data_IF_273016549595
#
_entry.id   IF_273016549595
#
_cell.length_a   1.000
_cell.length_b   1.000
_cell.length_c   1.000
_cell.angle_alpha   90.00
_cell.angle_beta   90.00
_cell.angle_gamma   90.00
#
_symmetry.space_group_name_H-M   'P 1'
#
loop_
_entity.id
_entity.type
_entity.pdbx_description
1 polymer ?
#
# COMPACT_ATOMS: atom_id res chain seq x y z
N UNK A 1 24.99 5.45 2.62
CA UNK A 1 24.10 5.11 1.80
C UNK A 1 23.81 3.83 1.54
N UNK A 2 24.21 2.67 2.40
CA UNK A 2 23.48 1.23 3.07
C UNK A 2 22.91 1.24 3.87
N UNK A 3 22.55 2.67 4.47
CA UNK A 3 21.62 1.84 6.37
C UNK A 3 19.97 2.23 5.65
N UNK A 4 19.72 2.99 4.96
CA UNK A 4 18.48 3.03 4.58
C UNK A 4 17.83 2.20 4.04
N UNK A 5 18.88 1.32 2.81
CA UNK A 5 17.65 -0.18 1.88
C UNK A 5 17.42 -1.40 2.85
N UNK A 6 18.15 -1.22 4.22
CA UNK A 6 18.05 -2.82 4.81
C UNK A 6 16.70 -1.88 6.35
N UNK A 7 16.54 -1.04 6.26
CA UNK A 7 15.21 -0.60 7.18
C UNK A 7 13.95 -1.16 6.22
N UNK A 8 14.04 -0.44 5.06
CA UNK A 8 13.17 -0.59 4.11
C UNK A 8 12.78 -2.17 3.78
N UNK A 9 13.49 -2.75 3.46
CA UNK A 9 14.22 -4.49 3.46
C UNK A 9 13.21 -5.21 4.59
N UNK A 10 13.41 -4.78 5.48
CA UNK A 10 13.10 -5.17 7.10
C UNK A 10 11.51 -5.21 7.49
N UNK A 11 11.43 -3.97 6.88
CA UNK A 11 9.81 -3.16 7.12
C UNK A 11 8.85 -4.08 6.00
N UNK A 12 9.60 -4.00 5.04
CA UNK A 12 8.54 -4.57 3.89
C UNK A 12 8.48 -6.25 4.00
N UNK A 13 9.62 -6.78 4.12
CA UNK A 13 9.47 -8.87 4.85
C UNK A 13 8.74 -8.72 5.92
N UNK A 14 8.55 -8.08 7.13
CA UNK A 14 8.00 -7.71 8.54
C UNK A 14 6.88 -7.29 7.81
N UNK A 15 6.32 -6.74 7.20
CA UNK A 15 4.93 -6.19 6.19
C UNK A 15 4.38 -7.52 5.46
N UNK A 16 5.37 -8.37 4.44
CA UNK A 16 4.63 -8.91 3.96
C UNK A 16 4.47 -10.44 4.83
N UNK A 17 5.91 -10.76 5.66
CA UNK A 17 4.96 -11.94 6.87
C UNK A 17 3.85 -11.41 7.56
N UNK A 18 3.65 -10.36 8.48
CA UNK A 18 2.33 -10.31 9.10
C UNK A 18 1.24 -10.40 8.22
N UNK A 19 1.22 -9.56 6.69
CA UNK A 19 0.43 -9.37 6.18
C UNK A 19 -0.34 -11.06 5.80
N UNK A 20 1.18 -12.19 5.47
CA UNK A 20 0.72 -13.58 5.28
C UNK A 20 0.37 -14.27 6.55
N UNK A 21 0.72 -14.39 7.45
CA UNK A 21 0.50 -14.48 8.84
C UNK A 21 -0.83 -14.48 9.66
N UNK A 22 -1.26 -13.17 9.08
CA UNK A 22 -2.91 -12.62 9.81
C UNK A 22 -3.75 -13.42 8.70
N UNK A 23 -3.57 -13.43 7.14
CA UNK A 23 -4.11 -13.48 6.21
C UNK A 23 -4.15 -15.45 6.47
N UNK A 24 -2.96 -16.17 6.73
CA UNK A 24 -2.55 -17.28 7.16
C UNK A 24 -4.04 -17.84 8.78
N UNK A 25 -3.87 -16.85 9.35
CA UNK A 25 -4.31 -16.76 11.09
C UNK A 25 -6.33 -16.72 10.44
N UNK A 26 -6.71 -15.35 10.29
CA UNK A 26 -8.27 -14.95 9.28
C UNK A 26 -8.09 -16.67 8.47
N UNK A 27 -7.73 -17.08 7.95
CA UNK A 27 -8.11 -18.04 6.93
C UNK A 27 -8.08 -19.54 7.69
N UNK A 28 -7.64 -19.85 8.57
CA UNK A 28 -7.49 -20.73 9.83
C UNK A 28 -8.90 -20.87 10.36
N UNK A 29 -9.21 -19.43 10.86
CA UNK A 29 -9.76 -19.00 12.18
C UNK A 29 -11.55 -18.84 11.65
N UNK A 30 -11.56 -18.71 10.25
CA UNK A 30 -13.20 -17.89 9.68
C UNK A 30 -12.92 -18.31 8.38
N UNK A 31 -12.04 -17.94 7.74
CA UNK A 31 -12.69 -17.94 6.18
C UNK A 31 -12.34 -19.15 5.45
N UNK A 32 -12.03 -20.25 5.97
CA UNK A 32 -11.58 -21.74 5.55
C UNK A 32 -12.99 -21.96 4.93
N UNK A 33 -14.28 -22.21 5.57
CA UNK A 33 -15.64 -22.58 4.49
C UNK A 33 -15.77 -21.86 3.99
N UNK A 34 -15.86 -20.55 3.85
CA UNK A 34 -15.85 -19.64 2.45
C UNK A 34 -14.79 -19.56 1.10
N UNK A 35 -13.52 -19.70 1.73
CA UNK A 35 -12.52 -20.47 0.59
C UNK A 35 -12.75 -21.26 0.02
N UNK A 36 -12.95 -22.52 0.96
CA UNK A 36 -13.11 -23.86 0.16
C UNK A 36 -14.49 -23.92 -0.76
N UNK A 37 -15.20 -22.90 -0.62
CA UNK A 37 -16.46 -23.09 -1.25
C UNK A 37 -16.02 -22.42 -2.58
N UNK A 38 -15.30 -21.08 -2.40
CA UNK A 38 -14.72 -20.44 -3.99
C UNK A 38 -13.89 -21.20 -4.80
N UNK A 39 -12.90 -21.52 -3.67
CA UNK A 39 -11.66 -22.09 -4.26
C UNK A 39 -12.07 -23.56 -4.86
N UNK A 40 -12.84 -24.21 -3.94
CA UNK A 40 -13.54 -25.23 -4.40
C UNK A 40 -14.17 -25.61 -5.84
N UNK A 41 -14.64 -24.35 -6.10
CA UNK A 41 -16.18 -24.54 -6.55
C UNK A 41 -15.24 -23.69 -8.61
N UNK A 42 -14.47 -22.84 -7.90
CA UNK A 42 -13.29 -22.04 -8.95
C UNK A 42 -12.12 -22.88 -9.23
N UNK A 43 -11.57 -24.00 -8.50
CA UNK A 43 -10.55 -24.37 -9.03
C UNK A 43 -9.31 -23.42 -8.68
N UNK A 44 -8.02 -24.60 -8.46
CA UNK A 44 -6.54 -23.83 -8.07
C UNK A 44 -6.33 -22.72 -9.23
N UNK A 45 -6.88 -22.55 -10.33
CA UNK A 45 -6.34 -21.36 -11.55
C UNK A 45 -7.31 -20.02 -10.95
N UNK A 46 -7.71 -19.99 -10.26
CA UNK A 46 -8.73 -18.88 -9.90
C UNK A 46 -7.29 -18.13 -8.95
N UNK A 47 -7.14 -18.74 -8.03
CA UNK A 47 -5.93 -17.79 -7.44
C UNK A 47 -4.96 -17.73 -8.26
N UNK A 48 -4.08 -18.33 -9.21
CA UNK A 48 -3.25 -17.55 -10.57
C UNK A 48 -3.83 -16.83 -11.10
N UNK A 49 -5.13 -16.85 -11.25
CA UNK A 49 -5.68 -15.32 -12.77
C UNK A 49 -5.65 -14.07 -11.58
N UNK A 50 -6.21 -14.79 -10.67
CA UNK A 50 -5.85 -13.05 -9.45
C UNK A 50 -4.38 -12.55 -9.29
N UNK A 51 -3.86 -13.27 -9.13
CA UNK A 51 -2.10 -12.90 -8.75
C UNK A 51 -1.59 -12.14 -10.38
N UNK A 52 -1.50 -12.97 -10.97
CA UNK A 52 -1.41 -12.55 -12.85
C UNK A 52 -2.18 -11.22 -12.70
N UNK A 53 -3.09 -11.59 -12.85
CA UNK A 53 -4.16 -10.25 -13.29
C UNK A 53 -3.49 -8.70 -12.27
N UNK A 54 -3.62 -8.94 -10.86
CA UNK A 54 -3.09 -7.87 -9.70
C UNK A 54 -1.82 -7.75 -10.43
N UNK A 55 -0.66 -8.26 -10.84
CA UNK A 55 0.48 -7.97 -11.29
C UNK A 55 0.71 -7.67 -12.57
N UNK A 56 0.23 -7.77 -13.70
CA UNK A 56 -0.05 -7.08 -14.95
C UNK A 56 -0.83 -6.20 -14.80
N UNK A 57 -1.74 -5.86 -14.18
CA UNK A 57 -2.90 -4.05 -14.02
C UNK A 57 -1.88 -3.44 -12.97
N UNK A 58 -0.91 -4.16 -12.07
CA UNK A 58 -0.22 -3.47 -10.90
C UNK A 58 0.98 -2.40 -11.58
N UNK A 59 1.64 -3.56 -12.21
CA UNK A 59 3.27 -2.87 -13.40
C UNK A 59 2.67 -1.89 -14.18
N UNK A 60 1.56 -2.26 -14.95
CA UNK A 60 1.08 -1.43 -16.43
C UNK A 60 0.74 -0.53 -15.92
N UNK A 61 -0.48 -0.07 -15.34
CA UNK A 61 -1.34 1.04 -15.14
C UNK A 61 0.32 2.11 -14.24
N UNK A 62 0.92 1.23 -13.13
CA UNK A 62 1.59 2.37 -12.40
C UNK A 62 3.13 2.45 -13.82
N UNK A 63 3.25 1.96 -14.46
CA UNK A 63 4.70 2.29 -15.24
C UNK A 63 4.19 2.62 -16.32
N UNK A 64 2.60 2.76 -17.08
CA UNK A 64 1.84 3.69 -17.72
C UNK A 64 1.49 5.28 -16.78
N UNK A 65 1.86 5.32 -15.76
CA UNK A 65 1.22 6.79 -14.86
C UNK A 65 3.08 7.43 -15.17
N UNK A 66 4.37 6.48 -14.88
CA UNK A 66 5.04 7.22 -15.34
C UNK A 66 5.56 7.09 -16.28
N UNK A 67 5.64 6.77 -17.66
CA UNK A 67 5.59 7.38 -18.57
C UNK A 67 4.98 8.39 -19.03
N UNK A 68 3.65 8.52 -18.73
CA UNK A 68 2.73 10.02 -19.20
C UNK A 68 3.43 10.79 -18.52
N UNK A 69 3.55 10.34 -17.39
CA UNK A 69 4.66 11.74 -16.60
C UNK A 69 6.12 11.94 -16.73
N UNK A 70 6.74 11.53 -17.95
CA UNK A 70 7.48 11.35 -18.34
C UNK A 70 9.23 11.19 -18.07
N UNK A 71 8.53 10.23 -16.55
CA UNK A 71 9.72 9.82 -15.29
C UNK A 71 10.26 8.15 -16.21
N UNK A 72 10.99 8.13 -16.29
CA UNK A 72 12.05 6.97 -16.95
C UNK A 72 12.02 5.84 -15.26
N UNK A 73 11.02 4.87 -15.18
CA UNK A 73 11.45 3.52 -14.48
C UNK A 73 10.09 2.50 -14.16
N UNK A 74 10.01 1.45 -13.81
CA UNK A 74 8.50 1.15 -13.38
C UNK A 74 7.88 1.44 -12.12
N UNK A 75 6.79 1.29 -12.90
CA UNK A 75 5.76 1.94 -11.29
C UNK A 75 5.29 0.75 -10.86
N UNK A 76 4.59 1.23 -9.65
CA UNK A 76 3.24 0.28 -9.07
C UNK A 76 1.77 0.60 -8.89
N UNK A 77 1.36 0.96 -9.37
CA UNK A 77 0.16 0.95 -9.04
C UNK A 77 -1.11 -0.03 -8.27
N UNK A 78 -1.84 0.68 -6.78
CA UNK A 78 -2.70 -0.19 -6.17
C UNK A 78 -4.37 -0.27 -6.73
N UNK A 79 -4.70 0.45 -7.65
CA UNK A 79 -5.59 1.06 -8.55
C UNK A 79 -5.44 -0.11 -9.55
N UNK A 80 -4.52 0.05 -10.49
CA UNK A 80 -3.92 -0.78 -11.23
C UNK A 80 -3.71 -2.35 -10.98
N UNK A 81 -3.29 -2.79 -9.87
CA UNK A 81 -3.78 -4.13 -9.35
C UNK A 81 -4.60 -4.75 -9.13
N UNK A 82 -5.84 -4.01 -8.49
CA UNK A 82 -7.37 -4.01 -8.15
C UNK A 82 -7.82 -4.55 -9.22
N UNK A 83 -8.21 -3.08 -10.34
CA UNK A 83 -8.80 -3.55 -11.65
C UNK A 83 -8.40 -4.55 -12.28
N UNK A 84 -6.37 -4.96 -12.46
CA UNK A 84 -6.52 -6.27 -13.44
C UNK A 84 -6.87 -7.83 -12.78
N UNK A 85 -6.66 -7.69 -11.37
CA UNK A 85 -7.29 -8.80 -10.31
C UNK A 85 -8.75 -8.96 -10.17
N UNK A 86 -9.84 -7.86 -10.96
CA UNK A 86 -11.47 -7.87 -11.12
C UNK A 86 -11.14 -8.85 -12.11
N UNK A 87 -10.20 -7.67 -13.47
CA UNK A 87 -10.64 -8.14 -14.40
C UNK A 87 -10.60 -9.55 -15.01
N UNK A 88 -9.60 -9.94 -14.88
CA UNK A 88 -8.85 -11.55 -14.66
C UNK A 88 -9.45 -12.65 -14.19
N UNK A 89 -10.22 -12.23 -12.74
CA UNK A 89 -11.54 -13.28 -12.14
C UNK A 89 -12.92 -13.35 -12.18
N UNK A 90 -12.98 -12.09 -13.44
CA UNK A 90 -14.69 -12.23 -14.17
C UNK A 90 -14.13 -12.80 -15.50
N UNK A 91 -13.16 -12.30 -16.14
CA UNK A 91 -12.90 -13.46 -17.33
C UNK A 91 -12.76 -15.01 -16.96
N UNK A 92 -11.98 -15.30 -15.77
CA UNK A 92 -12.24 -16.40 -15.58
C UNK A 92 -13.35 -17.45 -14.76
N UNK A 93 -14.40 -16.54 -14.44
CA UNK A 93 -15.50 -17.08 -14.26
C UNK A 93 -16.38 -16.95 -15.14
N UNK A 94 -16.21 -16.19 -16.14
CA UNK A 94 -17.34 -15.99 -17.14
C UNK A 94 -16.96 -17.21 -18.05
N UNK A 95 -15.53 -17.78 -18.35
CA UNK A 95 -15.04 -18.61 -19.34
C UNK A 95 -15.86 -20.29 -18.43
N UNK A 96 -15.89 -20.31 -17.39
CA UNK A 96 -16.49 -21.41 -16.35
C UNK A 96 -17.76 -20.94 -16.18
N UNK A 97 -18.50 -20.49 -16.42
CA UNK A 97 -19.97 -20.14 -16.14
C UNK A 97 -20.09 -20.40 -14.59
N UNK A 98 -18.88 -19.90 -13.65
CA UNK A 98 -19.53 -19.61 -12.63
C UNK A 98 -20.08 -18.10 -11.79
N UNK A 99 -21.22 -18.44 -11.42
CA UNK A 99 -22.09 -16.64 -11.36
C UNK A 99 -22.07 -16.88 -9.57
N UNK A 100 -21.52 -16.03 -9.21
CA UNK A 100 -21.54 -15.04 -7.76
C UNK A 100 -20.36 -14.15 -7.59
N UNK A 101 -20.30 -13.47 -6.19
CA UNK A 101 -19.91 -12.73 -5.58
C UNK A 101 -18.59 -13.39 -4.69
N UNK A 102 -17.56 -13.57 -5.36
CA UNK A 102 -16.03 -14.11 -4.75
C UNK A 102 -15.14 -13.06 -3.71
N UNK A 103 -15.72 -11.79 -4.07
CA UNK A 103 -14.53 -11.13 -3.29
C UNK A 103 -14.49 -10.75 -1.96
N UNK A 104 -15.49 -11.11 -1.61
CA UNK A 104 -15.57 -10.91 0.14
C UNK A 104 -14.24 -11.75 0.90
N UNK A 105 -13.40 -12.81 0.33
CA UNK A 105 -12.32 -13.52 0.56
C UNK A 105 -11.10 -12.31 0.75
N UNK A 106 -11.17 -11.75 -0.40
CA UNK A 106 -10.14 -10.63 -0.28
C UNK A 106 -10.03 -9.37 0.12
N UNK A 107 -10.78 -8.94 1.02
CA UNK A 107 -11.14 -7.45 1.74
C UNK A 107 -10.04 -7.88 2.98
N UNK A 108 -10.49 -8.80 3.73
CA UNK A 108 -9.15 -9.25 4.66
C UNK A 108 -8.24 -9.04 4.25
N UNK A 109 -7.39 -9.46 3.42
CA UNK A 109 -6.03 -9.86 2.76
C UNK A 109 -5.48 -8.21 1.83
N UNK A 110 -6.19 -7.60 1.67
CA UNK A 110 -6.28 -6.44 1.00
C UNK A 110 -6.15 -5.17 2.25
N UNK A 111 -7.33 -5.24 3.41
CA UNK A 111 -7.23 -4.33 4.68
C UNK A 111 -5.95 -4.41 5.13
N UNK A 112 -5.65 -5.36 5.73
CA UNK A 112 -4.20 -6.16 6.57
C UNK A 112 -2.78 -5.66 5.27
N UNK A 113 -3.25 -5.84 4.21
CA UNK A 113 -1.55 -5.55 3.53
C UNK A 113 -1.65 -3.85 3.71
N UNK A 114 -2.96 -2.80 3.64
CA UNK A 114 -2.97 -1.78 2.98
C UNK A 114 -2.26 -1.43 4.59
N UNK A 115 -2.77 -1.52 5.78
CA UNK A 115 -2.53 -1.07 7.27
C UNK A 115 -1.06 -1.21 7.48
N UNK A 116 -0.83 -2.54 7.26
CA UNK A 116 1.10 -2.68 7.30
C UNK A 116 1.92 -1.89 6.81
N UNK A 117 1.33 -1.84 5.13
CA UNK A 117 1.78 -0.68 4.31
C UNK A 117 2.25 0.99 4.58
N UNK A 118 0.51 1.56 5.95
CA UNK A 118 0.72 2.83 6.16
C UNK A 118 1.44 2.36 7.69
N UNK A 119 1.88 1.48 8.24
CA UNK A 119 2.67 1.26 9.35
C UNK A 119 4.22 1.61 8.59
N UNK A 120 4.63 1.13 7.53
CA UNK A 120 5.79 1.33 7.35
C UNK A 120 6.19 2.53 6.56
N UNK A 121 5.27 3.47 5.95
CA UNK A 121 5.15 4.43 5.77
C UNK A 121 5.31 5.54 6.56
N UNK A 122 4.82 5.23 7.90
CA UNK A 122 4.62 5.97 9.22
C UNK A 122 6.45 5.82 9.57
N UNK A 123 6.73 4.95 9.73
CA UNK A 123 8.54 4.61 10.48
C UNK A 123 9.19 5.00 9.55
N UNK A 124 8.80 5.15 7.61
CA UNK A 124 9.96 5.73 6.85
C UNK A 124 9.76 7.34 6.98
N UNK A 125 9.04 7.98 7.70
CA UNK A 125 9.50 9.61 8.07
C UNK A 125 9.34 10.37 7.22
N UNK A 126 10.11 11.47 7.11
CA UNK A 126 9.84 12.53 5.99
C UNK A 126 10.15 12.18 4.56
N UNK A 127 10.88 11.27 4.20
CA UNK A 127 11.48 10.80 3.05
C UNK A 127 9.98 10.23 2.25
N UNK A 128 9.19 9.73 2.99
CA UNK A 128 7.92 8.91 2.36
C UNK A 128 6.95 10.09 1.70
N UNK A 129 7.13 11.26 2.01
CA UNK A 129 6.15 12.50 1.78
C UNK A 129 4.82 11.93 1.85
N UNK A 130 4.26 10.87 3.05
CA UNK A 130 2.89 10.99 3.41
C UNK A 130 2.73 11.41 4.85
N UNK A 131 3.46 12.39 5.18
CA UNK A 131 3.28 12.99 6.36
C UNK A 131 1.89 13.98 6.26
N UNK A 132 1.12 14.21 6.91
CA UNK A 132 -0.26 15.27 6.64
C UNK A 132 0.20 16.80 7.17
N UNK A 133 -0.56 17.79 7.18
CA UNK A 133 -0.34 19.31 7.76
C UNK A 133 0.64 19.36 8.81
N UNK A 134 1.21 19.66 9.46
CA UNK A 134 1.91 20.61 10.26
C UNK A 134 0.29 21.12 11.41
N UNK A 135 0.71 20.39 12.63
CA UNK A 135 -0.19 20.79 13.54
C UNK A 135 0.40 20.44 15.04
N UNK A 136 -0.74 21.68 15.80
CA UNK A 136 -0.03 21.80 17.29
C UNK A 136 -0.74 21.10 18.47
N UNK A 137 -1.69 19.98 17.62
CA UNK A 137 -2.66 19.05 18.39
C UNK A 137 -1.65 18.03 19.14
N UNK A 138 -1.86 17.40 20.60
CA UNK A 138 -1.06 16.69 21.25
C UNK A 138 -0.60 15.21 20.84
N UNK A 139 -1.47 15.13 19.95
CA UNK A 139 -1.27 13.73 19.25
C UNK A 139 -0.29 13.99 17.72
N UNK A 140 -0.19 15.16 17.62
CA UNK A 140 0.56 15.40 16.35
C UNK A 140 2.35 14.46 17.21
N UNK A 141 2.65 14.17 15.87
CA UNK A 141 3.61 13.20 15.48
C UNK A 141 5.16 14.02 15.11
N UNK A 142 6.33 14.35 15.82
CA UNK A 142 7.01 15.26 14.97
C UNK A 142 8.31 13.85 14.13
N UNK A 143 8.12 14.44 12.88
CA UNK A 143 9.63 13.38 12.43
C UNK A 143 10.75 13.98 12.18
N UNK A 144 11.22 14.80 13.72
CA UNK A 144 12.71 15.23 13.24
C UNK A 144 12.89 16.52 12.00
N UNK A 145 11.56 17.62 11.82
CA UNK A 145 11.82 18.77 11.32
C UNK A 145 11.68 19.70 12.28
N UNK A 146 11.60 19.64 13.62
CA UNK A 146 11.82 20.78 14.43
C UNK A 146 13.33 21.73 14.16
N UNK A 147 14.77 21.01 14.03
CA UNK A 147 15.38 21.57 13.85
C UNK A 147 16.19 22.46 12.55
N UNK A 148 14.81 21.68 11.60
CA UNK A 148 15.20 22.55 10.14
C UNK A 148 14.20 23.79 10.68
N UNK A 149 13.01 24.01 10.99
CA UNK A 149 11.86 25.09 11.68
C UNK A 149 12.97 25.78 12.35
N UNK A 150 13.66 25.30 13.36
CA UNK A 150 14.42 26.40 14.13
C UNK A 150 15.89 27.25 13.52
N UNK A 151 16.31 26.53 11.91
CA UNK A 151 17.13 27.14 10.97
C UNK A 151 16.46 28.05 10.14
N UNK A 152 15.14 28.11 9.68
CA UNK A 152 14.45 28.77 8.83
C UNK A 152 14.97 27.62 7.11
N UNK A 153 15.58 26.53 7.67
CA UNK A 153 15.44 25.72 6.32
C UNK A 153 14.63 24.58 6.14
N UNK A 154 13.97 24.56 4.56
CA UNK A 154 13.25 23.83 4.35
C UNK A 154 13.86 22.01 4.41
N UNK A 155 13.40 20.91 4.20
CA UNK A 155 13.62 19.34 4.54
C UNK A 155 14.66 19.49 3.13
N UNK A 156 14.98 20.48 2.09
CA UNK A 156 15.97 20.57 0.71
C UNK A 156 17.20 21.05 1.72
N UNK A 157 17.02 22.23 2.79
CA UNK A 157 18.26 22.78 3.01
C UNK A 157 18.09 23.97 2.44
N UNK A 158 17.22 24.37 1.76
CA UNK A 158 16.65 25.87 1.31
C UNK A 158 16.43 26.68 2.32
N UNK A 159 16.74 27.96 2.31
CA UNK A 159 15.98 28.79 3.49
C UNK A 159 14.69 29.76 2.84
N UNK A 160 13.47 29.10 3.45
CA UNK A 160 12.46 29.64 3.05
C UNK A 160 12.16 30.61 3.76
N UNK A 161 12.42 31.81 3.60
CA UNK A 161 11.41 33.14 3.88
C UNK A 161 10.39 33.23 3.51
N UNK A 162 9.32 32.39 4.54
CA UNK A 162 7.86 32.18 4.22
C UNK A 162 7.81 31.99 6.28
N UNK A 163 8.35 33.25 6.59
CA UNK A 163 7.69 33.58 8.18
C UNK A 163 6.25 33.17 8.13
N UNK A 164 6.00 31.92 8.40
CA UNK A 164 4.80 30.91 9.06
C UNK A 164 4.23 32.17 10.24
N UNK A 165 3.21 32.32 10.67
CA UNK A 165 2.41 33.54 11.52
C UNK A 165 3.06 32.69 12.67
N UNK A 166 3.53 33.37 13.49
CA UNK A 166 3.16 32.88 15.11
C UNK A 166 1.88 32.52 15.80
N UNK A 167 2.13 31.01 16.28
CA UNK A 167 0.47 30.67 16.78
C UNK A 167 0.06 31.94 17.51
N UNK A 168 -0.92 32.28 17.64
CA UNK A 168 -2.10 32.96 18.37
C UNK A 168 -2.32 31.98 19.47
N UNK A 169 -1.98 32.52 20.48
CA UNK A 169 -2.07 32.01 22.23
C UNK A 169 -3.44 33.27 21.86
N UNK A 170 -4.55 32.23 22.17
CA UNK A 170 -5.57 32.83 22.64
C UNK A 170 -5.75 34.43 23.13
#
# INVERSE_FOLDING_TARGET
MFTQTGIHLVFDLAASLSAALLTVLVYAWRLRPVVDRTVGKAGPGYVAAVLIGAALGGYGFGTLSLLLSGLPGVGRSIVGALAGAILTVELYKLNRGIRGSTGLVFVFAFATTVTVGRWGCYFSGMPDQTYGIATALPWGVDFGDYALDLLGLNSHGAFSLELRPKPEQW
#
